data_IF_834385804325
#
_entry.id   IF_834385804325
#
_cell.length_a   1.000
_cell.length_b   1.000
_cell.length_c   1.000
_cell.angle_alpha   90.00
_cell.angle_beta   90.00
_cell.angle_gamma   90.00
#
_symmetry.space_group_name_H-M   'P 1'
#
loop_
_entity.id
_entity.type
_entity.pdbx_description
1 polymer ?
#
# COMPACT_ATOMS: atom_id res chain seq x y z
N UNK A 1 -24.82 12.89 -6.80
CA UNK A 1 -23.71 12.15 -7.34
C UNK A 1 -22.51 13.13 -7.25
N UNK A 2 -21.88 13.29 -6.80
CA UNK A 2 -20.42 14.46 -6.66
C UNK A 2 -19.73 14.33 -7.14
N UNK A 3 -19.70 14.68 -8.21
CA UNK A 3 -18.74 14.66 -9.72
C UNK A 3 -17.09 15.42 -8.83
N UNK A 4 -16.69 14.93 -7.96
CA UNK A 4 -15.10 14.62 -7.68
C UNK A 4 -14.47 15.06 -9.22
N UNK A 5 -13.51 16.47 -8.63
CA UNK A 5 -13.24 16.19 -10.81
C UNK A 5 -11.90 15.62 -10.51
N UNK A 6 -11.48 15.43 -12.06
CA UNK A 6 -10.36 14.55 -12.22
C UNK A 6 -9.14 14.64 -11.66
N UNK A 7 -8.34 15.88 -11.39
CA UNK A 7 -7.46 15.64 -10.23
C UNK A 7 -7.76 14.85 -8.83
N UNK A 8 -9.18 14.86 -8.54
CA UNK A 8 -9.23 14.00 -6.95
C UNK A 8 -9.22 12.69 -7.69
N UNK A 9 -9.96 12.13 -8.80
CA UNK A 9 -9.79 11.18 -8.63
C UNK A 9 -8.39 10.34 -9.35
N UNK A 10 -7.21 11.40 -10.43
CA UNK A 10 -5.83 10.55 -10.18
C UNK A 10 -4.95 10.95 -9.10
N UNK A 11 -5.51 11.18 -8.46
CA UNK A 11 -4.50 11.37 -6.78
C UNK A 11 -5.31 10.70 -5.65
N UNK A 12 -6.35 9.99 -5.59
CA UNK A 12 -6.71 8.63 -4.52
C UNK A 12 -6.24 7.52 -5.72
N UNK A 13 -6.70 7.51 -7.31
CA UNK A 13 -5.94 6.90 -8.42
C UNK A 13 -4.10 6.56 -7.52
N UNK A 14 -3.33 7.40 -7.42
CA UNK A 14 -1.98 7.44 -7.20
C UNK A 14 -1.87 7.00 -5.81
N UNK A 15 -2.50 7.70 -5.05
CA UNK A 15 -2.74 7.12 -3.63
C UNK A 15 -2.74 5.34 -3.09
N UNK A 16 -3.77 5.15 -3.95
CA UNK A 16 -4.15 3.74 -3.75
C UNK A 16 -3.17 2.95 -4.56
N UNK A 17 -2.48 3.04 -5.46
CA UNK A 17 -1.20 2.50 -6.10
C UNK A 17 0.10 2.41 -5.39
N UNK A 18 0.13 3.62 -4.31
CA UNK A 18 1.29 3.96 -3.42
C UNK A 18 0.92 3.01 -2.34
N UNK A 19 -0.38 2.85 -1.77
CA UNK A 19 -0.59 1.59 -0.77
C UNK A 19 -0.38 0.05 -1.20
N UNK A 20 -1.05 0.19 -2.95
CA UNK A 20 -0.81 -1.32 -3.00
C UNK A 20 0.73 -1.57 -2.76
N UNK A 21 1.76 -0.59 -3.53
CA UNK A 21 3.06 -1.29 -3.57
C UNK A 21 4.10 -1.34 -1.98
N UNK A 22 3.01 -0.49 -1.42
CA UNK A 22 3.42 -0.50 0.29
C UNK A 22 3.04 -2.05 0.69
N UNK A 23 2.03 -2.59 0.71
CA UNK A 23 1.27 -3.62 0.86
C UNK A 23 1.95 -5.03 0.24
N UNK A 24 2.46 -4.62 -0.80
CA UNK A 24 2.86 -5.84 -1.60
C UNK A 24 4.88 -6.06 -1.57
N UNK A 25 5.30 -4.91 -0.95
CA UNK A 25 6.91 -5.04 -0.11
C UNK A 25 6.58 -5.57 0.93
N UNK A 26 5.51 -6.05 1.60
CA UNK A 26 5.33 -7.49 2.92
C UNK A 26 5.57 -8.61 2.30
N UNK A 27 4.35 -9.03 1.23
CA UNK A 27 4.28 -10.14 0.24
C UNK A 27 5.35 -10.36 -0.39
N UNK A 28 6.49 -9.53 -1.01
CA UNK A 28 7.95 -9.63 -1.71
C UNK A 28 8.66 -10.06 -0.52
N UNK A 29 8.83 -9.49 0.70
CA UNK A 29 9.28 -9.77 2.16
C UNK A 29 9.12 -10.81 3.10
N UNK A 30 7.64 -11.12 2.64
CA UNK A 30 7.44 -12.76 3.17
C UNK A 30 7.17 -13.90 2.30
N UNK A 31 7.95 -14.01 1.25
CA UNK A 31 7.95 -14.94 0.23
C UNK A 31 9.47 -15.56 0.63
N UNK A 32 10.15 -14.58 0.98
CA UNK A 32 11.71 -14.95 1.38
C UNK A 32 11.78 -15.27 3.23
N UNK A 33 10.52 -15.52 3.77
CA UNK A 33 11.12 -15.62 5.33
C UNK A 33 9.12 -15.44 6.01
N UNK A 34 9.14 -16.08 7.22
CA UNK A 34 8.33 -16.48 7.97
C UNK A 34 7.27 -14.54 8.55
N UNK A 35 6.68 -14.19 8.06
CA UNK A 35 5.55 -12.83 8.33
C UNK A 35 5.51 -12.88 9.94
N UNK A 36 5.96 -13.89 10.62
CA UNK A 36 5.33 -13.65 12.01
C UNK A 36 6.46 -13.80 13.19
N UNK A 37 7.94 -14.14 12.55
CA UNK A 37 8.95 -13.92 13.59
C UNK A 37 8.97 -12.90 14.04
N UNK A 38 9.81 -12.81 14.85
CA UNK A 38 10.46 -11.59 16.23
C UNK A 38 11.58 -10.69 15.19
N UNK A 39 11.97 -11.29 14.62
CA UNK A 39 12.82 -10.19 13.15
C UNK A 39 12.48 -9.71 12.21
N UNK A 40 10.69 -9.90 12.32
CA UNK A 40 9.96 -8.87 11.08
C UNK A 40 9.97 -7.39 12.00
N UNK A 41 10.05 -7.14 12.91
CA UNK A 41 10.03 -5.74 13.63
C UNK A 41 11.55 -5.39 13.55
N UNK A 42 12.50 -6.26 13.80
CA UNK A 42 14.24 -5.83 13.72
C UNK A 42 14.26 -5.45 12.86
N UNK A 43 13.88 -5.60 11.34
CA UNK A 43 14.65 -4.85 10.78
C UNK A 43 14.08 -3.63 10.43
N UNK A 44 15.04 -2.45 11.03
CA UNK A 44 14.90 -1.06 11.18
C UNK A 44 14.78 -0.56 9.43
N UNK A 45 15.67 -1.37 8.88
CA UNK A 45 15.71 -0.46 7.27
C UNK A 45 14.32 -0.41 6.74
N UNK A 46 13.59 -1.80 6.87
CA UNK A 46 12.14 -1.66 6.21
C UNK A 46 11.29 -0.60 6.67
N UNK A 47 11.26 -0.21 8.28
CA UNK A 47 10.76 0.44 8.67
C UNK A 47 11.04 1.72 8.60
N UNK A 48 12.36 2.10 8.20
CA UNK A 48 12.90 3.48 7.67
C UNK A 48 12.18 4.09 6.45
N UNK A 49 11.85 2.58 5.26
CA UNK A 49 11.77 2.66 4.15
C UNK A 49 10.53 3.09 4.26
N UNK A 50 9.36 2.18 4.69
CA UNK A 50 8.02 2.54 4.90
C UNK A 50 7.23 3.89 5.43
N UNK A 51 8.19 4.10 6.20
CA UNK A 51 8.02 5.48 7.05
C UNK A 51 8.30 6.72 5.81
N UNK A 52 9.40 6.20 5.25
CA UNK A 52 9.90 7.71 4.53
C UNK A 52 8.51 7.59 2.93
N UNK A 53 8.15 6.28 2.92
CA UNK A 53 7.16 6.57 1.91
C UNK A 53 5.94 7.17 2.92
N UNK A 54 5.28 6.97 3.55
CA UNK A 54 4.19 7.56 4.03
C UNK A 54 4.37 8.46 4.41
N UNK A 55 5.64 8.98 4.92
CA UNK A 55 5.62 10.85 4.64
C UNK A 55 5.96 11.33 3.38
N UNK A 56 6.39 10.89 2.27
CA UNK A 56 6.46 11.53 0.95
C UNK A 56 4.69 11.57 0.73
N UNK A 57 4.02 10.61 1.45
CA UNK A 57 2.80 10.65 0.83
C UNK A 57 1.93 11.79 1.04
N UNK A 58 2.26 11.90 2.61
CA UNK A 58 1.50 12.73 3.43
C UNK A 58 1.69 14.13 3.44
N UNK A 59 3.15 14.60 2.59
CA UNK A 59 3.57 15.51 2.07
C UNK A 59 3.24 16.09 0.46
N UNK A 60 3.32 14.88 -0.17
CA UNK A 60 2.86 15.47 -1.82
C UNK A 60 0.91 15.33 -1.57
N UNK A 61 0.42 15.17 -1.07
CA UNK A 61 -1.24 15.02 -0.38
C UNK A 61 -1.43 16.46 0.73
N UNK A 62 -0.64 17.16 1.07
CA UNK A 62 -0.94 18.02 1.88
C UNK A 62 0.06 19.44 1.89
N UNK A 63 0.96 19.47 1.18
CA UNK A 63 2.19 20.58 0.70
C UNK A 63 1.44 21.02 -0.75
N UNK A 64 0.88 22.53 -0.29
CA UNK A 64 0.93 22.92 -1.71
C UNK A 64 1.39 23.02 -3.24
N UNK A 65 3.15 23.28 -2.69
CA UNK A 65 4.03 23.27 -3.93
C UNK A 65 4.07 22.07 -4.47
N UNK A 66 3.74 20.90 -3.66
CA UNK A 66 3.94 19.43 -3.90
C UNK A 66 2.74 19.26 -4.77
N UNK A 67 1.31 19.36 -4.33
CA UNK A 67 0.22 19.20 -5.41
C UNK A 67 0.57 20.23 -6.46
N UNK A 68 0.91 21.35 -7.09
CA UNK A 68 1.17 21.69 -8.00
C UNK A 68 2.48 20.99 -9.34
N UNK A 69 3.04 20.24 -8.31
CA UNK A 69 4.16 19.49 -9.18
C UNK A 69 3.77 18.40 -9.54
N UNK A 70 3.30 17.33 -8.89
CA UNK A 70 2.33 15.86 -8.67
C UNK A 70 1.14 16.17 -9.19
N UNK A 71 0.67 17.67 -9.39
CA UNK A 71 -1.08 17.25 -9.87
C UNK A 71 -2.08 17.26 -8.70
N UNK A 72 -1.54 16.50 -6.94
CA UNK A 72 -2.70 16.32 -6.30
C UNK A 72 -3.38 17.17 -5.76
N UNK A 73 -4.74 16.43 -4.94
CA UNK A 73 -5.48 17.68 -4.53
C UNK A 73 -5.94 16.90 -3.06
N UNK A 74 -6.35 17.34 -2.06
CA UNK A 74 -6.69 17.42 -0.98
C UNK A 74 -7.74 15.96 -0.94
N UNK A 75 -7.16 14.67 -0.58
CA UNK A 75 -7.99 14.09 0.13
C UNK A 75 -8.49 13.63 0.97
N UNK A 76 -9.70 13.57 1.36
CA UNK A 76 -10.81 13.26 2.38
C UNK A 76 -10.33 12.01 3.37
N UNK A 77 -10.23 11.81 4.87
CA UNK A 77 -9.73 11.02 5.43
C UNK A 77 -10.34 9.61 5.03
N UNK A 78 -11.59 10.05 4.88
CA UNK A 78 -12.69 8.30 4.22
C UNK A 78 -11.59 7.95 2.82
N UNK A 79 -11.42 8.31 1.89
CA UNK A 79 -10.72 7.95 0.95
C UNK A 79 -9.57 7.60 0.77
N UNK A 80 -8.85 7.99 2.19
CA UNK A 80 -7.57 7.34 2.54
C UNK A 80 -7.98 6.04 3.11
N UNK A 81 -9.03 5.47 4.42
CA UNK A 81 -9.29 4.53 4.54
C UNK A 81 -9.82 3.22 3.34
N UNK A 82 -10.53 4.08 2.63
CA UNK A 82 -11.10 3.05 1.40
C UNK A 82 -9.41 2.57 1.09
N UNK A 83 -9.16 3.24 0.45
CA UNK A 83 -7.97 3.19 -0.81
C UNK A 83 -6.79 2.10 0.19
N UNK A 84 -6.70 2.56 1.62
CA UNK A 84 -5.86 1.26 2.59
C UNK A 84 -6.84 0.04 2.17
N UNK A 85 -7.82 -0.29 2.66
CA UNK A 85 -9.11 -1.21 2.58
C UNK A 85 -8.91 -1.79 1.49
N UNK A 86 -9.01 -1.14 0.11
CA UNK A 86 -8.61 -1.91 -1.17
C UNK A 86 -7.34 -2.41 -1.30
N UNK A 87 -6.30 -1.73 -1.14
CA UNK A 87 -5.33 -2.01 -0.78
C UNK A 87 -4.72 -3.59 -0.40
N UNK A 88 -5.11 -3.18 0.74
CA UNK A 88 -5.12 -4.70 1.68
C UNK A 88 -5.58 -5.41 1.10
N UNK A 89 -6.24 -5.80 0.47
CA UNK A 89 -6.68 -7.07 0.00
C UNK A 89 -5.61 -7.76 -0.99
N UNK A 90 -4.45 -7.06 -1.56
CA UNK A 90 -3.32 -8.12 -2.22
C UNK A 90 -2.54 -8.73 -1.14
N UNK A 91 -2.41 -8.08 0.02
CA UNK A 91 -1.77 -9.41 0.86
C UNK A 91 -2.96 -10.22 0.88
N UNK A 92 -4.20 -10.69 1.34
CA UNK A 92 -4.99 -11.63 1.28
C UNK A 92 -5.01 -12.59 0.01
N UNK A 93 -4.97 -12.07 -1.17
CA UNK A 93 -4.82 -12.40 -2.62
C UNK A 93 -3.14 -13.48 -2.66
N UNK A 94 -2.29 -12.78 -2.09
CA UNK A 94 -0.70 -13.74 -1.77
C UNK A 94 -1.08 -14.81 -0.70
N UNK A 95 -1.59 -14.64 0.49
CA UNK A 95 -1.73 -15.71 1.09
C UNK A 95 -2.92 -16.41 0.65
N UNK A 96 -3.70 -16.38 0.08
CA UNK A 96 -4.76 -17.17 -0.69
C UNK A 96 -3.97 -17.87 -1.76
N UNK A 97 -2.85 -17.44 -2.74
CA UNK A 97 -1.62 -17.81 -3.60
C UNK A 97 -0.94 -18.93 -2.92
N UNK A 98 -0.69 -18.72 -2.01
CA UNK A 98 0.60 -19.32 -0.91
C UNK A 98 0.06 -20.19 -0.80
N UNK A 99 -1.37 -20.35 -0.25
CA UNK A 99 -2.15 -21.74 0.48
C UNK A 99 -2.83 -22.38 -0.82
N UNK A 100 -3.18 -22.15 -1.69
CA UNK A 100 -3.25 -22.93 -2.59
C UNK A 100 -2.03 -23.96 -3.54
N UNK A 101 -1.06 -23.17 -3.54
CA UNK A 101 0.24 -23.94 -4.13
C UNK A 101 0.33 -24.99 -3.10
N UNK A 102 0.44 -24.87 -1.24
CA UNK A 102 0.82 -25.54 -0.46
C UNK A 102 -0.18 -26.81 -0.50
N UNK A 103 -1.28 -26.58 -0.88
CA UNK A 103 -2.67 -27.68 -1.00
C UNK A 103 -2.64 -28.68 -2.64
N UNK A 104 -1.81 -27.62 -3.32
CA UNK A 104 -1.55 -28.69 -4.88
C UNK A 104 -0.30 -29.61 -4.59
N UNK A 105 0.86 -29.01 -3.98
CA UNK A 105 2.10 -29.38 -4.03
C UNK A 105 2.14 -30.80 -2.51
N UNK A 106 0.63 -30.89 -1.91
CA UNK A 106 0.32 -31.88 -1.09
C UNK A 106 -0.42 -32.71 -1.67
N UNK A 107 -0.67 -32.53 -2.88
CA UNK A 107 -1.68 -33.71 -3.66
C UNK A 107 -1.21 -34.41 -5.01
N UNK A 108 0.05 -33.58 -5.16
CA UNK A 108 1.00 -34.46 -5.77
C UNK A 108 2.01 -35.30 -5.23
#
# INVERSE_FOLDING_TARGET
>A
MTTRGEAYALTLAFTTFVLFQFFNVFNARNEHGSTFNSHFLANGKLWSALGAVLALQILVVHWPEAQAVFATTHLTAEDWVKAALVASSVLLLDEGRKLAQRRYWRRA
#
